data_IF_358145272191
#
_entry.id   IF_358145272191
#
_cell.length_a   1.000
_cell.length_b   1.000
_cell.length_c   1.000
_cell.angle_alpha   90.00
_cell.angle_beta   90.00
_cell.angle_gamma   90.00
#
_symmetry.space_group_name_H-M   'P 1'
#
loop_
_entity.id
_entity.type
_entity.pdbx_description
1 polymer ?
#
# COMPACT_ATOMS: atom_id res chain seq x y z
N UNK A 1 -1.56 20.91 -4.82
CA UNK A 1 -1.69 19.70 -3.71
C UNK A 1 -2.38 18.91 -4.25
N UNK A 2 -2.11 17.39 -4.09
CA UNK A 2 -2.77 15.66 -4.29
C UNK A 2 -2.76 15.49 -2.89
N UNK A 3 -3.92 16.25 -2.76
CA UNK A 3 -4.35 15.29 -1.24
C UNK A 3 -4.63 13.98 -1.71
N UNK A 4 -4.31 13.57 -0.70
CA UNK A 4 -4.37 11.83 -0.35
C UNK A 4 -5.85 11.96 -0.35
N UNK A 5 -6.60 10.58 -0.61
CA UNK A 5 -8.01 10.81 -0.09
C UNK A 5 -8.31 10.57 0.62
N UNK A 6 -9.09 11.46 1.89
CA UNK A 6 -9.64 11.10 2.97
C UNK A 6 -9.37 9.55 3.18
N UNK A 7 -9.22 9.07 4.52
CA UNK A 7 -9.71 8.21 5.03
C UNK A 7 -11.02 7.38 6.04
N UNK A 8 -11.86 5.94 5.29
CA UNK A 8 -12.89 6.14 5.96
C UNK A 8 -12.71 4.99 6.99
N UNK A 9 -13.30 4.93 7.78
CA UNK A 9 -13.53 3.88 8.65
C UNK A 9 -14.28 2.34 8.47
N UNK A 10 -13.89 1.61 8.92
CA UNK A 10 -14.27 -0.37 8.57
C UNK A 10 -14.49 -0.84 9.76
N UNK A 11 -15.59 -1.53 10.19
CA UNK A 11 -15.43 -2.07 11.27
C UNK A 11 -14.99 -3.57 11.02
N UNK A 12 -14.26 -4.20 12.31
CA UNK A 12 -13.68 -5.77 12.29
C UNK A 12 -15.09 -6.50 12.62
N UNK A 13 -15.48 -7.35 11.92
CA UNK A 13 -16.48 -8.87 12.42
C UNK A 13 -16.49 -9.98 11.54
N UNK A 14 -15.73 -11.04 12.98
CA UNK A 14 -15.20 -11.94 12.38
C UNK A 14 -16.16 -13.11 12.19
N UNK A 15 -17.68 -12.35 12.08
CA UNK A 15 -18.69 -13.40 11.61
C UNK A 15 -19.20 -13.54 10.41
N UNK A 16 -18.59 -14.29 9.15
CA UNK A 16 -19.48 -14.65 8.07
C UNK A 16 -20.55 -14.93 7.19
N UNK A 17 -20.77 -16.20 8.75
CA UNK A 17 -22.08 -16.64 8.34
C UNK A 17 -23.40 -15.66 8.57
N UNK A 18 -23.65 -15.23 9.57
CA UNK A 18 -24.66 -13.77 9.34
C UNK A 18 -24.64 -13.38 8.08
N UNK A 19 -25.94 -12.83 7.24
CA UNK A 19 -25.58 -11.70 6.65
C UNK A 19 -25.26 -9.99 7.15
N UNK A 20 -23.79 -9.64 6.46
CA UNK A 20 -24.04 -8.66 7.47
C UNK A 20 -23.83 -8.01 6.70
N UNK A 21 -25.29 -7.10 6.60
CA UNK A 21 -25.46 -5.43 5.93
C UNK A 21 -24.66 -4.47 6.37
N UNK A 22 -23.59 -4.79 6.78
CA UNK A 22 -22.95 -3.43 6.74
C UNK A 22 -21.42 -3.78 6.17
N UNK A 23 -20.95 -3.44 5.37
CA UNK A 23 -19.01 -3.25 4.71
C UNK A 23 -18.23 -3.52 6.16
N UNK A 24 -18.10 -4.72 5.91
CA UNK A 24 -16.88 -5.55 7.41
C UNK A 24 -15.77 -5.59 6.86
N UNK A 25 -14.37 -5.94 7.80
CA UNK A 25 -13.25 -6.46 7.30
C UNK A 25 -13.64 -8.30 8.58
N UNK A 26 -13.67 -9.35 7.50
CA UNK A 26 -14.42 -10.54 7.88
C UNK A 26 -12.76 -10.86 8.55
N UNK A 27 -11.35 -11.02 8.07
CA UNK A 27 -10.22 -11.76 8.57
C UNK A 27 -9.11 -10.44 8.53
N UNK A 28 -8.30 -10.54 9.49
CA UNK A 28 -7.30 -9.47 9.70
C UNK A 28 -6.29 -9.80 10.31
N UNK A 29 -4.81 -10.63 9.36
CA UNK A 29 -3.33 -10.95 9.77
C UNK A 29 -2.70 -10.01 9.44
N UNK A 30 -2.15 -9.48 11.17
CA UNK A 30 -1.07 -8.53 11.01
C UNK A 30 0.51 -9.45 10.86
N UNK A 31 1.03 -8.98 10.37
CA UNK A 31 2.61 -9.55 10.35
C UNK A 31 4.02 -8.24 10.07
N UNK A 32 4.41 -8.54 10.96
CA UNK A 32 5.64 -8.13 11.22
C UNK A 32 6.95 -8.75 11.13
N UNK A 33 7.99 -8.00 10.15
CA UNK A 33 9.50 -8.50 10.07
C UNK A 33 10.52 -7.58 10.28
N UNK A 34 11.41 -8.30 10.82
CA UNK A 34 12.42 -7.87 10.80
C UNK A 34 13.31 -7.04 9.47
N UNK A 35 13.86 -5.59 9.95
CA UNK A 35 13.98 -4.49 8.67
C UNK A 35 15.34 -3.77 9.18
N UNK A 36 16.22 -3.01 8.69
CA UNK A 36 17.76 -2.30 8.80
C UNK A 36 16.63 -1.01 9.83
N UNK A 37 17.80 -1.18 10.60
CA UNK A 37 17.74 -0.21 11.92
C UNK A 37 18.10 1.20 11.49
N UNK A 38 19.05 1.12 10.83
CA UNK A 38 19.67 2.39 10.24
C UNK A 38 20.33 2.43 8.72
N UNK A 39 20.22 3.32 8.29
CA UNK A 39 21.37 3.18 6.71
C UNK A 39 22.01 4.35 7.02
N UNK A 40 23.45 4.15 6.35
CA UNK A 40 24.55 5.17 6.30
C UNK A 40 24.56 4.83 4.74
N UNK A 41 24.78 6.31 4.06
CA UNK A 41 25.18 6.43 2.90
C UNK A 41 26.54 7.17 2.89
N UNK A 42 26.97 7.01 1.86
CA UNK A 42 28.22 7.53 1.94
C UNK A 42 28.82 7.90 0.53
N UNK A 43 29.19 9.42 0.24
CA UNK A 43 29.83 9.84 -1.38
C UNK A 43 30.81 10.26 -1.38
N UNK A 44 31.66 10.12 -2.24
CA UNK A 44 33.13 10.85 -2.34
C UNK A 44 32.40 11.66 -3.68
N UNK A 45 32.99 12.54 -4.01
CA UNK A 45 33.44 13.98 -4.48
C UNK A 45 34.82 14.60 -4.82
N UNK A 46 35.35 14.51 -5.81
CA UNK A 46 36.28 15.20 -6.44
C UNK A 46 36.89 16.28 -6.53
N UNK A 47 35.67 17.19 -6.33
CA UNK A 47 35.42 18.92 -6.40
C UNK A 47 35.43 18.94 -4.44
N UNK A 48 35.41 18.03 -4.04
CA UNK A 48 35.30 18.41 -2.35
C UNK A 48 36.49 17.17 -2.13
N UNK A 49 37.01 16.93 -1.99
CA UNK A 49 37.71 15.97 -0.82
C UNK A 49 37.51 15.67 0.62
N UNK A 50 38.03 17.08 1.40
CA UNK A 50 38.12 16.51 2.41
C UNK A 50 36.38 16.54 3.24
N UNK A 51 35.12 17.02 2.23
CA UNK A 51 33.96 16.69 2.50
C UNK A 51 33.77 15.10 3.05
N UNK A 52 33.08 15.08 4.37
CA UNK A 52 32.75 13.78 4.72
C UNK A 52 31.86 13.01 3.81
N UNK A 53 30.79 14.18 3.26
CA UNK A 53 30.00 12.81 2.63
C UNK A 53 29.23 12.13 3.07
N UNK A 54 29.05 11.72 4.32
CA UNK A 54 28.38 10.66 5.11
C UNK A 54 27.17 11.47 5.66
N UNK A 55 26.18 10.62 5.50
CA UNK A 55 24.83 10.75 6.14
C UNK A 55 23.86 9.77 6.50
N UNK A 56 23.84 9.50 7.90
CA UNK A 56 22.95 8.56 9.10
C UNK A 56 21.63 8.86 8.67
N UNK A 57 20.39 7.75 8.70
CA UNK A 57 19.15 8.26 9.04
C UNK A 57 18.80 6.56 9.74
N UNK A 58 18.23 6.64 11.16
CA UNK A 58 17.85 5.88 11.57
C UNK A 58 16.26 5.71 11.63
N UNK A 59 16.30 4.35 11.60
CA UNK A 59 14.28 3.69 11.48
C UNK A 59 13.60 4.46 12.50
N UNK A 60 12.11 4.54 12.34
CA UNK A 60 11.22 5.03 13.40
C UNK A 60 10.41 3.26 13.31
N UNK A 61 9.84 3.61 14.83
CA UNK A 61 9.09 2.35 15.02
C UNK A 61 9.77 1.24 15.16
N UNK A 62 10.70 1.06 16.02
CA UNK A 62 11.18 -0.26 16.17
C UNK A 62 11.40 -0.87 17.38
N UNK A 63 9.36 -1.19 18.15
CA UNK A 63 9.72 -1.74 19.09
C UNK A 63 9.67 -3.09 19.80
N UNK A 64 9.70 -4.12 18.05
CA UNK A 64 9.52 -5.67 17.74
C UNK A 64 11.10 -5.97 17.48
N UNK A 65 12.29 -5.14 17.55
CA UNK A 65 13.73 -5.42 16.98
C UNK A 65 14.34 -4.48 17.71
N UNK A 66 15.54 -5.41 17.68
CA UNK A 66 16.97 -4.29 17.73
C UNK A 66 17.29 -3.61 17.03
N UNK A 67 17.76 -2.91 17.47
CA UNK A 67 18.30 -1.95 16.96
C UNK A 67 19.94 -1.98 16.31
N UNK A 68 20.37 -2.85 16.09
CA UNK A 68 21.59 -3.18 15.65
C UNK A 68 21.94 -3.62 14.05
N UNK A 69 21.02 -3.65 13.62
CA UNK A 69 21.35 -3.78 12.06
C UNK A 69 21.18 -2.57 11.13
N UNK A 70 22.57 -2.45 10.97
CA UNK A 70 22.70 -0.90 10.38
C UNK A 70 23.35 -1.55 8.69
N UNK A 71 22.69 -0.82 7.75
CA UNK A 71 23.06 -0.83 6.00
C UNK A 71 23.84 -0.03 5.55
N UNK A 72 25.23 -0.09 5.67
CA UNK A 72 25.99 0.73 4.93
C UNK A 72 26.08 0.61 3.57
N UNK A 73 25.61 1.78 2.72
CA UNK A 73 25.93 2.32 1.05
C UNK A 73 27.09 2.87 0.40
N UNK A 74 27.78 2.90 -0.29
CA UNK A 74 28.53 3.08 -0.91
C UNK A 74 28.47 2.47 -2.52
N UNK A 75 28.16 3.72 -3.86
CA UNK A 75 28.47 5.00 -3.07
C UNK A 75 26.93 5.73 -3.22
N UNK A 76 26.60 6.73 -2.46
CA UNK A 76 25.35 7.06 -2.23
C UNK A 76 25.03 7.87 -3.24
N UNK A 77 25.22 8.51 -4.13
CA UNK A 77 24.78 8.94 -5.54
C UNK A 77 24.19 10.37 -5.38
N UNK A 78 25.20 10.83 -4.27
CA UNK A 78 24.72 12.72 -4.25
C UNK A 78 25.61 13.55 -4.18
N UNK A 79 25.47 14.34 -3.86
CA UNK A 79 26.21 16.22 -4.06
C UNK A 79 25.97 16.85 -3.49
N UNK A 80 26.60 17.01 -1.82
CA UNK A 80 25.81 18.08 -1.29
C UNK A 80 24.82 17.23 -0.11
N UNK A 81 24.16 18.50 0.83
CA UNK A 81 23.53 17.93 2.00
C UNK A 81 22.07 17.42 1.36
N UNK A 82 21.79 17.10 0.14
CA UNK A 82 20.21 16.42 -0.08
C UNK A 82 21.26 14.93 0.03
N UNK A 83 21.98 14.76 0.61
CA UNK A 83 22.17 13.05 0.99
C UNK A 83 21.25 12.84 1.95
N UNK A 84 20.85 13.57 2.85
CA UNK A 84 20.32 13.29 4.33
C UNK A 84 18.99 13.06 3.75
N UNK A 85 18.48 13.72 2.97
CA UNK A 85 16.90 13.17 2.09
C UNK A 85 17.35 11.69 1.38
N UNK A 86 18.53 11.40 0.87
CA UNK A 86 18.58 10.01 0.14
C UNK A 86 18.64 9.30 1.21
N UNK A 87 19.44 9.37 2.50
CA UNK A 87 19.50 8.08 4.02
C UNK A 87 17.80 8.19 4.10
N UNK A 88 17.09 9.23 4.24
CA UNK A 88 15.43 9.03 4.91
C UNK A 88 14.85 7.89 3.56
N UNK A 89 14.61 8.60 2.62
CA UNK A 89 14.06 7.95 1.22
C UNK A 89 14.65 6.14 1.51
N UNK A 90 15.66 6.00 1.65
CA UNK A 90 16.28 4.74 1.78
C UNK A 90 15.66 4.34 2.83
N UNK A 91 15.71 4.30 3.80
CA UNK A 91 15.45 3.75 5.01
C UNK A 91 13.60 3.77 5.33
N UNK A 92 12.49 4.58 4.65
CA UNK A 92 11.44 4.57 4.10
C UNK A 92 11.23 3.37 3.55
N UNK A 93 12.22 3.33 2.41
CA UNK A 93 12.18 2.34 1.16
C UNK A 93 12.42 1.10 1.91
N UNK A 94 13.02 0.85 2.83
CA UNK A 94 13.66 -0.51 3.65
C UNK A 94 12.48 -1.37 4.73
N UNK A 95 11.93 -0.44 5.05
CA UNK A 95 11.01 -0.32 5.84
C UNK A 95 9.57 -0.55 6.18
N UNK A 96 9.21 0.05 4.95
CA UNK A 96 7.33 0.08 4.28
C UNK A 96 7.58 -1.05 4.55
N UNK A 97 7.36 -2.54 3.96
CA UNK A 97 7.16 -3.76 4.41
C UNK A 97 7.41 -4.18 5.52
N UNK A 98 7.81 -3.61 6.88
CA UNK A 98 8.67 -3.76 7.93
C UNK A 98 6.66 -4.33 9.01
N UNK A 99 6.00 -3.44 8.72
CA UNK A 99 4.33 -3.98 9.51
C UNK A 99 3.76 -4.47 7.83
N UNK A 100 2.87 -5.08 7.93
CA UNK A 100 1.95 -5.56 6.69
C UNK A 100 0.90 -6.28 7.51
N UNK A 101 -0.62 -6.01 7.17
CA UNK A 101 -1.67 -6.59 7.66
C UNK A 101 -2.50 -7.24 6.31
N UNK A 102 -2.83 -8.20 6.29
CA UNK A 102 -4.30 -8.86 5.28
C UNK A 102 -5.04 -9.31 5.52
N UNK A 103 -5.93 -8.96 4.65
CA UNK A 103 -7.52 -9.13 5.14
C UNK A 103 -8.22 -9.19 3.98
N UNK A 104 -9.54 -9.84 4.74
CA UNK A 104 -10.62 -10.20 3.11
C UNK A 104 -11.86 -9.07 4.10
N UNK A 105 -12.36 -8.39 2.92
CA UNK A 105 -13.82 -7.85 3.06
C UNK A 105 -14.08 -7.74 1.65
N UNK A 106 -15.74 -7.35 2.03
CA UNK A 106 -16.87 -7.40 1.26
C UNK A 106 -17.50 -5.76 0.40
N UNK A 107 -15.99 -4.79 1.22
CA UNK A 107 -16.34 -3.77 0.68
C UNK A 107 -15.68 -2.90 -0.30
N UNK A 108 -16.68 -2.81 -1.81
CA UNK A 108 -16.03 -2.49 -3.04
C UNK A 108 -15.05 -1.22 -2.28
N UNK A 109 -15.38 -0.32 -1.94
CA UNK A 109 -14.50 1.32 -1.29
C UNK A 109 -12.99 0.92 -1.61
N UNK A 110 -12.57 -0.33 -1.27
CA UNK A 110 -10.97 -1.10 -0.62
C UNK A 110 -10.58 -1.35 -1.66
N UNK A 111 -9.41 -0.09 -2.40
CA UNK A 111 -8.95 -0.24 -3.17
C UNK A 111 -7.05 0.49 -3.17
N UNK A 112 -6.39 0.15 -3.92
CA UNK A 112 -4.84 0.58 -3.61
C UNK A 112 -4.97 1.97 -3.97
N UNK A 113 -4.36 2.82 -2.71
CA UNK A 113 -4.20 4.03 -2.68
C UNK A 113 -5.01 4.46 -1.62
N UNK A 114 -6.20 3.70 -1.38
CA UNK A 114 -6.72 4.35 -0.08
C UNK A 114 -6.46 4.08 0.98
N UNK A 115 -7.12 5.06 1.98
CA UNK A 115 -6.45 4.55 3.76
C UNK A 115 -7.91 4.32 4.10
N UNK A 116 -7.76 3.59 5.52
CA UNK A 116 -8.43 3.10 6.26
C UNK A 116 -8.49 2.83 7.71
N UNK A 117 -9.79 3.29 8.56
CA UNK A 117 -9.34 3.35 9.90
C UNK A 117 -9.79 1.86 10.23
N UNK A 118 -9.30 1.24 10.89
CA UNK A 118 -9.51 -0.49 11.23
C UNK A 118 -10.60 0.08 12.51
N UNK A 119 -11.47 -0.12 12.70
CA UNK A 119 -12.07 -0.14 14.02
C UNK A 119 -13.09 -1.62 14.78
N UNK A 120 -13.00 -1.54 16.06
CA UNK A 120 -13.87 -2.90 16.62
C UNK A 120 -12.55 -3.95 16.59
N UNK A 121 -11.54 -4.50 16.66
CA UNK A 121 -10.41 -5.09 16.27
C UNK A 121 -10.22 -5.67 17.84
N UNK A 122 -10.71 -6.93 18.12
CA UNK A 122 -10.07 -6.94 19.95
C UNK A 122 -8.36 -6.95 20.62
N UNK A 123 -7.94 -6.85 19.34
CA UNK A 123 -6.42 -6.09 19.61
C UNK A 123 -6.31 -4.88 19.28
N UNK A 124 -6.09 -3.99 20.43
CA UNK A 124 -6.33 -2.42 20.29
C UNK A 124 -5.01 -1.58 19.27
N UNK A 125 -3.79 -2.39 19.27
CA UNK A 125 -3.18 -1.66 18.49
C UNK A 125 -3.11 -1.92 17.18
N UNK A 126 -4.41 -2.91 16.61
CA UNK A 126 -4.19 -3.08 14.77
C UNK A 126 -5.54 -1.85 14.55
N UNK A 127 -6.87 -0.89 15.59
CA UNK A 127 -7.38 0.16 15.42
C UNK A 127 -6.89 1.08 14.93
N UNK A 128 -6.38 1.13 14.19
CA UNK A 128 -5.43 2.07 13.52
C UNK A 128 -5.51 2.31 12.29
N UNK A 129 -4.99 3.36 11.66
CA UNK A 129 -4.72 3.90 10.03
C UNK A 129 -3.96 3.00 9.50
N UNK A 130 -4.55 2.14 8.22
CA UNK A 130 -3.75 1.67 7.38
C UNK A 130 -4.15 1.91 5.87
N UNK A 131 -2.85 1.81 4.89
CA UNK A 131 -3.36 2.61 3.71
C UNK A 131 -3.10 0.65 2.92
N UNK A 132 -3.96 1.07 2.28
CA UNK A 132 -4.08 -0.50 1.12
C UNK A 132 -3.18 -0.19 0.09
N UNK A 133 -2.37 -0.75 -0.35
CA UNK A 133 -1.22 -1.17 -1.08
C UNK A 133 -1.17 -1.90 -2.38
N UNK A 134 -1.66 -3.07 -1.85
CA UNK A 134 -3.00 -4.07 -2.93
C UNK A 134 -3.77 -4.77 -2.51
N UNK A 135 -4.60 -5.12 -3.88
CA UNK A 135 -6.48 -5.30 -3.49
C UNK A 135 -6.69 -6.58 -4.41
N UNK A 136 -6.72 -7.61 -4.63
CA UNK A 136 -7.26 -8.37 -5.23
C UNK A 136 -8.88 -8.51 -5.01
N UNK A 137 -9.10 -8.55 -6.12
CA UNK A 137 -11.13 -8.55 -6.26
C UNK A 137 -11.21 -9.79 -6.66
N UNK A 138 -12.44 -10.85 -6.34
CA UNK A 138 -13.06 -11.63 -7.05
C UNK A 138 -14.21 -11.70 -7.15
N UNK A 139 -15.21 -11.62 -7.80
CA UNK A 139 -16.28 -11.39 -8.54
C UNK A 139 -17.07 -12.62 -9.14
N UNK A 140 -18.14 -13.83 -8.12
CA UNK A 140 -18.94 -14.51 -8.84
C UNK A 140 -20.01 -13.69 -9.66
N UNK A 141 -20.65 -14.45 -10.89
CA UNK A 141 -21.96 -14.16 -11.26
C UNK A 141 -23.18 -15.11 -10.92
N UNK A 142 -23.74 -15.34 -10.25
CA UNK A 142 -24.37 -16.67 -10.55
C UNK A 142 -25.45 -16.50 -11.76
N UNK A 143 -25.19 -17.28 -13.27
CA UNK A 143 -25.89 -17.29 -14.09
C UNK A 143 -26.15 -16.40 -14.97
N UNK A 144 -24.74 -16.53 -15.72
CA UNK A 144 -25.49 -16.03 -16.83
C UNK A 144 -26.80 -16.51 -17.70
N UNK A 145 -27.54 -15.70 -17.71
CA UNK A 145 -28.64 -16.43 -18.10
C UNK A 145 -28.62 -17.13 -19.75
N UNK A 146 -28.92 -18.22 -19.97
CA UNK A 146 -28.87 -18.18 -21.33
C UNK A 146 -30.58 -17.60 -21.97
N UNK A 147 -29.76 -17.36 -22.91
CA UNK A 147 -30.75 -16.19 -24.14
C UNK A 147 -31.63 -17.50 -24.89
N UNK A 148 -33.32 -17.85 -24.27
CA UNK A 148 -34.00 -18.21 -25.08
C UNK A 148 -34.33 -17.30 -26.14
N UNK A 149 -33.75 -17.73 -27.55
CA UNK A 149 -33.33 -16.88 -28.62
C UNK A 149 -35.12 -17.24 -28.55
N UNK A 150 -36.11 -16.26 -28.29
CA UNK A 150 -37.19 -15.54 -29.01
C UNK A 150 -37.12 -15.01 -29.90
N UNK A 151 -37.46 -15.69 -31.41
CA UNK A 151 -38.22 -14.85 -32.26
C UNK A 151 -39.28 -13.90 -32.39
N UNK A 152 -38.71 -12.80 -32.65
CA UNK A 152 -40.04 -11.51 -32.71
C UNK A 152 -39.42 -10.05 -32.30
N UNK A 153 -39.59 -9.34 -33.59
CA UNK A 153 -38.96 -8.30 -33.65
C UNK A 153 -39.89 -6.89 -32.64
N UNK A 154 -39.17 -6.34 -32.08
CA UNK A 154 -39.44 -5.40 -31.44
C UNK A 154 -38.51 -4.56 -30.45
N UNK A 155 -38.77 -2.84 -30.67
CA UNK A 155 -37.40 -2.16 -29.97
C UNK A 155 -36.79 -2.48 -28.58
N UNK A 156 -35.53 -2.29 -28.69
CA UNK A 156 -34.18 -2.40 -27.67
C UNK A 156 -34.27 -1.18 -26.36
N UNK A 157 -35.34 -1.60 -25.47
CA UNK A 157 -34.63 -1.06 -24.50
C UNK A 157 -33.21 -1.28 -23.52
N UNK A 158 -32.35 -0.01 -23.05
CA UNK A 158 -31.51 -0.48 -22.57
C UNK A 158 -31.50 -1.48 -21.25
N UNK A 159 -31.01 -2.58 -21.31
CA UNK A 159 -30.68 -3.43 -20.15
C UNK A 159 -30.02 -2.74 -18.73
N UNK A 160 -30.76 -2.67 -17.96
CA UNK A 160 -30.57 -2.41 -16.73
C UNK A 160 -30.30 -3.98 -16.01
N UNK A 161 -28.94 -4.73 -15.96
CA UNK A 161 -28.57 -5.42 -15.43
C UNK A 161 -28.89 -5.16 -13.99
N UNK A 162 -29.71 -6.47 -13.06
CA UNK A 162 -30.29 -6.67 -11.82
C UNK A 162 -28.78 -6.56 -11.21
N UNK A 163 -28.25 -5.83 -9.85
CA UNK A 163 -27.23 -6.18 -9.27
C UNK A 163 -27.23 -7.59 -8.64
N UNK A 164 -27.22 -8.89 -9.04
CA UNK A 164 -27.22 -9.98 -8.61
C UNK A 164 -25.74 -9.67 -7.99
N UNK A 165 -25.91 -10.38 -6.49
CA UNK A 165 -24.91 -10.42 -5.44
C UNK A 165 -23.81 -10.49 -5.94
N UNK A 166 -22.93 -9.48 -5.85
CA UNK A 166 -21.29 -9.70 -6.15
C UNK A 166 -20.98 -9.79 -4.96
N UNK A 167 -20.56 -11.36 -4.68
CA UNK A 167 -19.48 -11.33 -3.25
C UNK A 167 -18.35 -11.09 -3.49
N UNK A 168 -17.88 -9.75 -3.47
CA UNK A 168 -16.35 -9.33 -3.49
C UNK A 168 -15.52 -9.40 -2.41
N UNK A 169 -15.03 -10.35 -3.28
CA UNK A 169 -13.83 -10.78 -1.89
C UNK A 169 -12.40 -9.91 -2.17
N UNK A 170 -12.50 -9.11 -1.53
CA UNK A 170 -11.00 -8.01 -1.34
C UNK A 170 -9.94 -8.82 -0.41
N UNK A 171 -9.23 -9.32 -1.13
CA UNK A 171 -8.08 -9.55 0.27
C UNK A 171 -6.97 -8.05 -0.25
N UNK A 172 -6.73 -7.02 0.80
CA UNK A 172 -6.09 -6.27 0.50
C UNK A 172 -4.61 -6.35 1.53
N UNK A 173 -3.63 -6.05 0.83
CA UNK A 173 -2.25 -5.73 2.08
C UNK A 173 -2.47 -4.51 2.00
N UNK A 174 -2.27 -4.10 3.44
CA UNK A 174 -2.05 -2.81 4.29
C UNK A 174 -1.13 -2.55 4.80
N UNK A 175 -0.47 -1.33 4.78
CA UNK A 175 0.77 -1.15 5.51
C UNK A 175 0.71 0.42 6.29
N UNK A 176 0.90 0.35 6.77
CA UNK A 176 1.03 1.78 8.22
C UNK A 176 0.58 2.84 7.69
N UNK A 177 0.01 4.00 7.50
CA UNK A 177 0.25 5.01 6.99
C UNK A 177 0.54 6.05 7.37
N UNK A 178 0.94 6.83 7.37
CA UNK A 178 2.29 7.78 7.72
C UNK A 178 3.55 7.28 7.29
N UNK A 179 4.03 6.16 6.80
CA UNK A 179 5.22 5.53 6.44
C UNK A 179 5.66 6.22 4.72
N UNK A 180 5.20 6.54 4.55
CA UNK A 180 5.66 6.92 3.06
C UNK A 180 5.82 8.90 3.14
N UNK A 181 6.99 9.02 2.51
CA UNK A 181 7.31 10.31 2.25
C UNK A 181 6.75 10.58 0.89
N UNK A 182 5.97 12.32 1.34
CA UNK A 182 4.90 12.72 0.14
C UNK A 182 6.09 12.88 -0.90
N UNK A 183 5.77 12.80 -1.85
CA UNK A 183 6.78 13.14 -3.18
C UNK A 183 7.25 14.44 -3.37
N UNK A 184 8.18 14.76 -3.63
CA UNK A 184 9.11 15.51 -4.63
C UNK A 184 10.50 15.40 -4.77
N UNK A 185 10.02 14.55 -6.51
CA UNK A 185 11.41 14.65 -7.74
C UNK A 185 10.40 15.76 -8.32
N UNK A 186 11.39 17.03 -7.66
CA UNK A 186 11.22 17.69 -8.92
C UNK A 186 12.19 17.87 -10.33
N UNK A 187 12.09 17.32 -11.02
CA UNK A 187 13.09 17.68 -11.94
C UNK A 187 12.58 18.62 -12.90
N UNK A 188 13.67 19.57 -13.20
CA UNK A 188 13.19 20.90 -13.88
C UNK A 188 13.32 20.57 -15.13
N UNK A 189 12.68 19.66 -15.77
CA UNK A 189 12.80 19.82 -17.47
C UNK A 189 11.41 19.07 -17.93
N UNK A 190 10.37 19.85 -18.35
CA UNK A 190 9.59 20.12 -19.13
C UNK A 190 9.04 18.72 -20.26
N UNK A 191 9.67 17.22 -20.06
CA UNK A 191 9.42 16.29 -21.51
C UNK A 191 9.14 15.29 -20.58
N UNK A 192 7.50 14.97 -20.69
CA UNK A 192 6.69 13.81 -20.45
C UNK A 192 7.64 12.49 -20.81
N UNK A 193 8.17 12.19 -19.84
CA UNK A 193 8.41 10.26 -20.23
C UNK A 193 7.81 9.78 -19.45
N UNK A 194 6.90 8.55 -20.01
CA UNK A 194 7.03 7.60 -19.20
C UNK A 194 7.88 6.89 -18.62
N UNK A 195 7.95 6.68 -17.37
CA UNK A 195 8.90 5.76 -16.60
C UNK A 195 8.10 5.14 -15.78
N UNK A 196 7.35 4.06 -15.83
CA UNK A 196 6.31 3.02 -15.45
C UNK A 196 8.04 1.91 -14.70
N UNK A 197 8.87 2.41 -13.45
CA UNK A 197 9.25 1.53 -13.24
C UNK A 197 8.31 0.89 -12.24
N UNK A 198 7.87 -0.65 -12.92
CA UNK A 198 7.27 -1.48 -11.80
C UNK A 198 8.68 -2.33 -10.91
N UNK A 199 8.08 -1.90 -9.71
CA UNK A 199 9.04 -3.07 -8.83
C UNK A 199 8.50 -4.50 -9.30
N UNK A 200 8.61 -5.10 -10.07
CA UNK A 200 8.64 -6.63 -9.97
C UNK A 200 9.28 -7.79 -9.26
N UNK A 201 8.54 -7.78 -7.83
CA UNK A 201 8.37 -8.69 -7.60
C UNK A 201 8.67 -9.82 -7.94
N UNK A 202 9.44 -10.92 -8.43
CA UNK A 202 9.60 -11.97 -9.52
C UNK A 202 9.43 -13.28 -8.46
N UNK A 203 7.98 -13.91 -8.20
CA UNK A 203 7.84 -14.91 -7.88
C UNK A 203 8.55 -16.20 -8.89
N UNK A 204 9.72 -16.80 -8.55
CA UNK A 204 9.96 -17.95 -9.30
C UNK A 204 10.90 -18.00 -10.50
#
# INVERSE_FOLDING_TARGET
MRYLPESFEIPWNPNTRTEVSTLCISQFRYSAQIRPSSVVTKDYTFKRPGWAGRFDQEGQYQDYQRTQYEVYDYPGRFKGAHGQNFARWQMDGWRNNAETARGMSRSPEIWPGRRIVLTGHPQANLNREWQVVASELHGEQPQGGARTAGSGDGAGEPFCGDPGRQNMATTAVAETAGRRPAERCRDRTGRRGNLLRRNMVACG
#
